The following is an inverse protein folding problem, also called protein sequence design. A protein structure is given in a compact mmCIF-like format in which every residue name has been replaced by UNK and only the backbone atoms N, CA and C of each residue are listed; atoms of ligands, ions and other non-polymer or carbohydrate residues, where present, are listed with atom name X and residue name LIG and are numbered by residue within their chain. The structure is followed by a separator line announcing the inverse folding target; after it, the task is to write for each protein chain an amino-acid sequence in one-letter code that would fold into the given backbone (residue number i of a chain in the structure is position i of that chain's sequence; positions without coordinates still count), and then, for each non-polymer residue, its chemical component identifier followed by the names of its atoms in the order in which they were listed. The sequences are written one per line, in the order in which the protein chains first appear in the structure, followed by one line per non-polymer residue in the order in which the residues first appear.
data_IF_255337682553
#
_entry.id   IF_255337682553
#
_cell.length_a   1.000
_cell.length_b   1.000
_cell.length_c   1.000
_cell.angle_alpha   90.00
_cell.angle_beta   90.00
_cell.angle_gamma   90.00
#
_symmetry.space_group_name_H-M   'P 1'
#
loop_
_entity.id
_entity.type
_entity.pdbx_description
1 polymer ?
#
# COMPACT_ATOMS: atom_id res chain seq x y z
N UNK A 1 -2.56 21.33 21.96
CA UNK A 1 -3.71 20.10 22.35
C UNK A 1 -3.53 19.32 23.50
N UNK A 2 -4.73 19.14 24.44
CA UNK A 2 -4.61 17.82 25.55
C UNK A 2 -3.86 16.46 24.49
N UNK A 3 -3.33 15.71 25.68
CA UNK A 3 -2.67 14.49 24.67
C UNK A 3 -3.57 13.55 24.30
N UNK A 4 -4.93 13.25 25.16
CA UNK A 4 -5.93 12.79 24.77
C UNK A 4 -6.53 12.83 23.59
N UNK A 5 -6.96 14.38 22.67
CA UNK A 5 -7.71 14.61 21.90
C UNK A 5 -6.27 14.26 20.73
N UNK A 6 -5.18 14.31 20.96
CA UNK A 6 -4.41 14.54 19.83
C UNK A 6 -4.51 12.55 19.32
N UNK A 7 -4.62 11.80 20.42
CA UNK A 7 -4.65 10.32 20.36
C UNK A 7 -5.86 9.77 19.57
N UNK A 8 -6.99 10.67 19.80
CA UNK A 8 -8.16 10.17 19.14
C UNK A 8 -7.93 10.57 17.39
N UNK A 9 -7.48 11.66 17.36
CA UNK A 9 -7.29 12.23 15.96
C UNK A 9 -6.24 11.30 15.27
N UNK A 10 -5.46 11.06 15.58
CA UNK A 10 -4.41 9.54 15.13
C UNK A 10 -5.54 8.57 14.68
N UNK A 11 -6.04 7.86 16.19
CA UNK A 11 -6.90 6.62 15.57
C UNK A 11 -7.91 7.21 14.74
N UNK A 12 -8.38 8.31 14.65
CA UNK A 12 -9.63 8.44 13.51
C UNK A 12 -8.85 8.28 12.20
N UNK A 13 -7.92 8.62 12.03
CA UNK A 13 -6.85 8.82 10.47
C UNK A 13 -6.62 7.35 10.25
N UNK A 14 -6.45 6.69 11.39
CA UNK A 14 -5.57 5.34 11.25
C UNK A 14 -7.26 4.80 10.81
N UNK A 15 -8.00 4.92 11.12
CA UNK A 15 -9.58 4.18 10.78
C UNK A 15 -9.90 5.08 9.22
N UNK A 16 -9.59 5.79 8.81
CA UNK A 16 -9.77 6.25 7.71
C UNK A 16 -8.45 5.45 6.69
N UNK A 17 -7.36 4.72 7.05
CA UNK A 17 -6.83 4.58 6.42
C UNK A 17 -7.04 2.65 6.16
N UNK A 18 -7.67 2.36 6.86
CA UNK A 18 -8.55 1.08 7.58
C UNK A 18 -9.61 1.13 6.36
N UNK A 19 -10.38 2.21 5.96
CA UNK A 19 -11.65 1.98 5.10
C UNK A 19 -10.99 2.42 4.01
N UNK A 20 -9.72 2.81 3.33
CA UNK A 20 -9.14 3.15 1.90
C UNK A 20 -8.52 1.79 1.46
N UNK A 21 -7.81 1.19 2.38
CA UNK A 21 -7.43 0.22 1.84
C UNK A 21 -8.70 -1.55 1.67
N UNK A 22 -9.19 -0.97 2.77
CA UNK A 22 -10.32 -2.01 2.76
C UNK A 22 -10.85 -1.75 1.09
N UNK A 23 -11.45 -0.80 0.76
CA UNK A 23 -12.50 -0.49 -0.12
C UNK A 23 -11.41 -0.81 -1.14
N UNK A 24 -10.15 -0.64 -1.44
CA UNK A 24 -9.17 -0.51 -2.55
C UNK A 24 -9.31 -2.50 -2.87
N UNK A 25 -9.21 -3.09 -1.85
CA UNK A 25 -8.76 -4.20 -2.13
C UNK A 25 -10.23 -5.36 -2.29
N UNK A 26 -11.55 -4.51 -1.64
CA UNK A 26 -12.85 -5.15 -1.59
C UNK A 26 -13.64 -5.62 -2.78
N UNK A 27 -13.13 -5.63 -4.16
CA UNK A 27 -13.04 -6.31 -4.84
C UNK A 27 -12.39 -7.44 -5.19
N UNK A 28 -11.36 -7.85 -4.73
CA UNK A 28 -10.88 -9.17 -4.85
C UNK A 28 -11.55 -10.08 -3.94
N UNK A 29 -12.31 -9.65 -3.18
CA UNK A 29 -12.66 -10.78 -2.04
C UNK A 29 -14.47 -10.59 -2.61
N UNK A 30 -14.97 -10.01 -3.10
CA UNK A 30 -16.26 -9.72 -3.76
C UNK A 30 -16.77 -10.11 -5.20
N UNK A 31 -15.78 -10.28 -6.09
CA UNK A 31 -15.23 -10.75 -7.50
C UNK A 31 -16.44 -11.22 -7.88
N UNK A 32 -17.03 -12.36 -7.24
CA UNK A 32 -17.93 -13.27 -7.98
C UNK A 32 -19.42 -12.73 -7.89
N UNK A 33 -19.65 -12.20 -6.67
CA UNK A 33 -20.75 -11.10 -6.17
C UNK A 33 -20.78 -10.35 -7.03
N UNK A 34 -20.17 -9.30 -7.53
CA UNK A 34 -19.83 -8.20 -8.06
C UNK A 34 -20.16 -8.87 -9.67
N UNK A 35 -19.49 -9.70 -10.21
CA UNK A 35 -19.85 -10.62 -11.60
C UNK A 35 -20.73 -10.66 -11.74
N UNK A 36 -21.61 -11.35 -11.19
CA UNK A 36 -22.64 -12.37 -10.75
C UNK A 36 -24.00 -11.19 -11.20
N UNK A 37 -24.14 -10.03 -9.96
CA UNK A 37 -24.93 -8.94 -10.23
C UNK A 37 -24.60 -8.18 -10.99
N UNK A 38 -23.94 -7.35 -11.56
CA UNK A 38 -23.88 -6.55 -12.61
C UNK A 38 -23.64 -7.46 -14.32
N UNK A 39 -23.69 -8.52 -14.48
CA UNK A 39 -23.57 -9.63 -15.45
C UNK A 39 -22.11 -9.23 -16.66
N UNK A 40 -21.10 -9.30 -15.66
CA UNK A 40 -20.16 -8.59 -15.75
C UNK A 40 -19.00 -10.18 -15.78
N UNK A 41 -18.15 -10.19 -16.48
CA UNK A 41 -16.83 -10.72 -16.60
C UNK A 41 -15.75 -10.77 -15.92
N UNK A 42 -15.03 -11.61 -15.01
CA UNK A 42 -14.10 -11.79 -14.04
C UNK A 42 -13.02 -10.51 -14.27
N UNK A 43 -12.66 -10.58 -15.07
CA UNK A 43 -11.62 -10.10 -15.81
C UNK A 43 -12.11 -8.37 -16.07
N UNK A 44 -13.24 -8.19 -16.23
CA UNK A 44 -14.18 -6.63 -16.12
C UNK A 44 -14.20 -6.25 -14.55
N UNK A 45 -14.20 -7.16 -13.53
CA UNK A 45 -14.05 -6.93 -12.38
C UNK A 45 -12.99 -6.54 -12.03
N UNK A 46 -12.17 -7.27 -12.38
CA UNK A 46 -10.38 -7.20 -12.34
C UNK A 46 -10.02 -5.53 -13.11
N UNK A 47 -10.41 -4.96 -13.82
CA UNK A 47 -10.31 -3.75 -14.44
C UNK A 47 -10.72 -2.46 -13.38
N UNK A 48 -11.51 -2.66 -12.45
CA UNK A 48 -12.32 -2.29 -10.93
C UNK A 48 -10.77 -1.49 -10.15
N UNK A 49 -9.77 -2.70 -10.09
CA UNK A 49 -8.37 -2.66 -9.51
C UNK A 49 -7.53 -2.11 -10.46
N UNK A 50 -7.75 -2.50 -11.62
CA UNK A 50 -6.25 -1.66 -12.55
C UNK A 50 -6.68 -0.43 -12.79
N UNK A 51 -8.24 0.06 -12.88
CA UNK A 51 -8.36 1.83 -13.14
C UNK A 51 -8.40 2.78 -11.83
N UNK A 52 -8.29 2.02 -10.91
CA UNK A 52 -8.03 2.36 -9.60
C UNK A 52 -6.74 2.74 -9.35
N UNK A 53 -5.65 1.85 -9.45
CA UNK A 53 -4.02 1.99 -9.03
C UNK A 53 -3.54 2.72 -10.50
N UNK A 54 -4.34 2.62 -11.47
CA UNK A 54 -3.85 3.70 -12.70
C UNK A 54 -3.65 5.01 -12.19
N UNK A 55 -5.01 5.70 -11.93
CA UNK A 55 -5.60 7.01 -11.32
C UNK A 55 -4.61 7.53 -10.28
N UNK A 56 -4.23 6.80 -9.00
CA UNK A 56 -3.73 6.57 -8.24
C UNK A 56 -2.28 7.05 -8.49
N UNK A 57 -1.83 5.91 -9.95
CA UNK A 57 -0.16 6.11 -10.46
C UNK A 57 0.08 7.36 -10.85
N UNK A 58 -1.02 8.07 -11.32
CA UNK A 58 -1.13 9.12 -12.71
C UNK A 58 -1.46 10.37 -12.12
N UNK A 59 -2.18 10.31 -11.00
CA UNK A 59 -2.68 11.92 -9.88
C UNK A 59 -1.29 12.08 -9.35
N UNK A 60 -1.19 11.06 -8.35
CA UNK A 60 -0.62 11.36 -7.18
C UNK A 60 0.01 12.40 -6.61
N UNK A 61 1.35 12.34 -7.29
CA UNK A 61 2.38 13.45 -7.36
C UNK A 61 1.27 14.65 -7.99
N UNK A 62 1.28 15.43 -9.49
CA UNK A 62 0.46 16.42 -9.40
C UNK A 62 -0.86 17.02 -8.51
N UNK A 63 -1.78 15.75 -8.07
CA UNK A 63 -2.75 16.01 -7.00
C UNK A 63 -2.03 16.39 -6.02
N UNK A 64 -0.62 15.76 -5.02
CA UNK A 64 -0.33 16.41 -3.89
C UNK A 64 0.11 17.85 -3.83
N UNK A 65 0.82 17.85 -5.52
CA UNK A 65 1.35 19.12 -5.44
C UNK A 65 0.05 20.64 -5.49
N UNK A 66 -0.83 20.39 -6.26
CA UNK A 66 -2.24 21.13 -6.58
C UNK A 66 -2.62 21.19 -5.38
N UNK A 67 -2.53 20.26 -4.36
CA UNK A 67 -3.38 20.38 -2.67
C UNK A 67 -2.27 20.70 -1.81
N UNK A 68 -1.15 21.46 -2.16
CA UNK A 68 0.21 21.85 -0.95
C UNK A 68 -0.05 22.86 -0.12
N UNK A 69 -0.97 23.69 -0.86
CA UNK A 69 -1.00 24.88 -0.24
C UNK A 69 -2.33 25.13 0.71
N UNK A 70 -3.20 23.67 0.30
CA UNK A 70 -4.37 23.96 1.09
C UNK A 70 -3.96 23.44 2.69
N UNK A 71 -4.70 23.80 3.58
CA UNK A 71 -4.59 23.60 5.31
C UNK A 71 -5.10 21.81 5.07
N UNK A 72 -4.29 21.48 6.10
CA UNK A 72 -4.32 19.51 6.34
C UNK A 72 -5.53 19.28 6.75
N UNK A 73 -6.20 19.64 7.74
CA UNK A 73 -7.57 19.61 8.01
C UNK A 73 -8.56 19.44 7.22
N UNK A 74 -8.31 20.97 6.38
CA UNK A 74 -9.69 20.52 5.10
C UNK A 74 -9.65 19.91 4.56
N UNK A 75 -8.26 19.23 3.87
CA UNK A 75 -7.96 18.57 2.65
C UNK A 75 -8.40 17.62 2.88
N UNK A 76 -8.02 17.04 4.39
CA UNK A 76 -8.44 15.30 4.69
C UNK A 76 -10.21 15.47 4.72
N UNK A 77 -10.57 16.17 5.41
CA UNK A 77 -11.75 16.58 5.30
C UNK A 77 -12.41 16.21 3.95
N UNK A 78 -11.87 16.82 3.23
CA UNK A 78 -12.87 17.10 1.70
C UNK A 78 -12.17 15.33 1.00
N UNK A 79 -11.32 15.17 1.31
CA UNK A 79 -10.52 13.75 0.83
C UNK A 79 -11.67 12.32 1.39
N UNK A 80 -11.58 12.99 2.78
CA UNK A 80 -13.10 11.45 3.13
C UNK A 80 -14.52 11.71 2.99
N UNK A 81 -14.78 13.31 3.00
CA UNK A 81 -15.86 13.33 2.58
C UNK A 81 -16.01 12.99 0.92
N UNK A 82 -15.58 12.73 0.35
CA UNK A 82 -15.62 11.94 -1.33
C UNK A 82 -15.39 10.60 -1.01
N UNK A 83 -14.54 10.45 -0.40
CA UNK A 83 -14.58 8.53 0.36
C UNK A 83 -16.16 8.09 0.60
N UNK A 84 -16.61 8.92 1.38
CA UNK A 84 -17.62 8.67 1.99
C UNK A 84 -19.24 9.06 0.98
N UNK A 85 -19.29 9.65 0.32
CA UNK A 85 -20.00 9.98 -0.96
C UNK A 85 -19.71 8.67 -1.98
N UNK A 86 -18.92 8.79 -2.17
CA UNK A 86 -18.22 7.73 -3.26
C UNK A 86 -18.44 6.11 -2.92
N UNK A 87 -18.36 5.69 -1.59
CA UNK A 87 -18.57 4.81 -1.02
C UNK A 87 -20.02 4.27 -1.18
N UNK A 88 -20.71 5.14 -0.52
CA UNK A 88 -22.70 5.23 -0.71
C UNK A 88 -23.21 5.22 -2.33
N UNK A 89 -22.31 5.84 -3.52
CA UNK A 89 -22.56 5.70 -4.58
C UNK A 89 -21.86 4.62 -5.07
N UNK A 90 -21.24 3.77 -4.66
CA UNK A 90 -20.66 2.25 -4.91
C UNK A 90 -21.95 1.22 -4.36
N UNK A 91 -22.24 1.60 -3.73
CA UNK A 91 -23.45 1.08 -3.29
C UNK A 91 -24.64 0.81 -3.55
N UNK A 92 -24.84 2.17 -4.16
CA UNK A 92 -25.79 2.58 -4.48
C UNK A 92 -26.22 2.46 -6.50
N UNK A 93 -24.76 1.43 -7.00
CA UNK A 93 -24.33 1.57 -8.29
C UNK A 93 -25.58 1.12 -9.13
N UNK A 94 -26.01 1.24 -10.35
CA UNK A 94 -26.92 0.33 -10.78
C UNK A 94 -26.10 -0.62 -11.87
N UNK A 95 -24.89 -0.49 -12.00
CA UNK A 95 -24.51 -0.82 -12.66
C UNK A 95 -22.94 -0.49 -12.91
N UNK A 96 -22.08 -1.67 -13.66
CA UNK A 96 -20.64 -1.94 -13.66
C UNK A 96 -20.00 -0.49 -13.84
N UNK A 97 -20.55 0.59 -14.71
CA UNK A 97 -19.88 1.79 -15.34
C UNK A 97 -19.90 2.92 -14.02
N UNK A 98 -21.17 2.69 -13.50
CA UNK A 98 -21.63 3.85 -12.26
C UNK A 98 -20.50 3.23 -10.91
N UNK A 99 -20.51 1.93 -10.80
CA UNK A 99 -19.38 1.21 -9.60
C UNK A 99 -17.95 1.59 -10.29
N UNK A 100 -17.65 1.85 -11.53
CA UNK A 100 -16.49 2.12 -11.73
C UNK A 100 -16.02 3.51 -11.79
N UNK A 101 -16.86 4.34 -11.99
CA UNK A 101 -16.55 6.14 -11.91
C UNK A 101 -16.57 6.09 -10.37
N UNK A 102 -17.07 6.05 -9.55
CA UNK A 102 -17.14 5.99 -8.10
C UNK A 102 -15.69 5.30 -7.53
N UNK A 103 -15.70 4.27 -8.20
CA UNK A 103 -13.75 3.87 -7.54
C UNK A 103 -12.96 4.59 -8.15
N UNK A 104 -13.10 5.52 -9.33
CA UNK A 104 -11.96 6.18 -9.82
C UNK A 104 -11.77 7.21 -8.99
N UNK A 105 -13.36 8.07 -8.73
CA UNK A 105 -13.13 9.29 -7.77
C UNK A 105 -12.73 8.49 -6.59
N UNK A 106 -12.89 7.96 -6.08
CA UNK A 106 -12.46 7.10 -4.59
C UNK A 106 -10.71 7.15 -4.68
N UNK A 107 -10.23 6.49 -5.68
CA UNK A 107 -8.72 7.12 -6.14
C UNK A 107 -7.85 7.73 -6.43
N UNK A 108 -8.81 9.27 -6.82
CA UNK A 108 -8.37 10.73 -6.82
C UNK A 108 -8.40 10.96 -4.97
N UNK A 109 -8.75 10.57 -4.48
CA UNK A 109 -9.06 10.70 -2.74
C UNK A 109 -7.80 10.19 -1.91
N UNK A 110 -7.96 9.07 -2.72
CA UNK A 110 -6.50 7.98 -1.53
C UNK A 110 -5.01 8.54 -2.18
N UNK A 111 -5.25 8.86 -3.43
CA UNK A 111 -4.23 9.32 -3.96
C UNK A 111 -3.45 10.59 -2.76
N UNK A 112 -4.30 11.57 -2.43
CA UNK A 112 -3.79 12.72 -1.97
C UNK A 112 -3.77 12.11 0.02
N UNK A 113 -4.69 11.13 0.77
CA UNK A 113 -4.69 10.62 1.85
C UNK A 113 -3.78 10.41 2.42
N UNK A 114 -2.83 9.20 2.03
CA UNK A 114 -1.55 8.97 2.71
C UNK A 114 -0.25 10.00 2.63
N UNK A 115 -0.22 10.79 1.99
CA UNK A 115 1.22 11.69 2.13
C UNK A 115 0.71 12.38 2.93
N UNK A 116 -0.76 12.88 3.08
CA UNK A 116 -1.12 14.04 3.93
C UNK A 116 -1.57 13.70 5.38
N UNK A 117 -2.10 12.49 5.65
CA UNK A 117 -2.52 12.09 6.84
C UNK A 117 -1.38 11.48 7.64
N UNK A 118 -0.28 10.83 7.11
CA UNK A 118 0.96 10.72 8.10
C UNK A 118 1.69 11.81 8.67
N UNK A 119 2.11 13.03 7.83
CA UNK A 119 2.21 14.32 8.17
C UNK A 119 1.21 15.22 9.18
N UNK A 120 -0.17 15.13 8.52
CA UNK A 120 -0.54 15.47 9.88
C UNK A 120 -1.07 14.58 11.24
N UNK A 121 -0.68 13.13 11.25
CA UNK A 121 -0.48 12.61 12.30
C UNK A 121 0.85 12.90 13.31
N UNK A 122 1.58 13.06 12.44
CA UNK A 122 3.14 13.22 12.93
C UNK A 122 3.24 14.73 13.62
N UNK A 123 2.79 15.65 13.07
CA UNK A 123 2.44 17.22 13.52
C UNK A 123 1.72 17.58 14.76
N UNK A 124 0.68 16.42 15.05
CA UNK A 124 0.17 16.08 16.35
C UNK A 124 1.18 15.92 18.09
N UNK A 125 2.71 15.57 17.58
CA UNK A 125 3.28 15.48 19.29
C UNK A 125 4.57 15.56 18.35
N UNK A 126 5.27 15.72 19.42
CA UNK A 126 6.90 16.30 20.02
C UNK A 126 7.53 15.39 18.84
N UNK A 127 9.39 16.23 18.56
CA UNK A 127 9.81 15.41 17.90
C UNK A 127 9.91 14.04 18.15
N UNK A 128 10.03 13.37 18.87
CA UNK A 128 10.70 11.87 19.32
C UNK A 128 9.39 11.16 19.38
N UNK A 129 8.25 11.51 19.17
CA UNK A 129 6.91 10.57 18.98
C UNK A 129 6.37 10.89 17.80
N UNK A 130 6.69 11.45 16.61
CA UNK A 130 6.61 11.68 15.24
C UNK A 130 6.29 10.56 14.31
N UNK A 131 7.11 9.93 14.12
CA UNK A 131 7.45 8.43 13.48
C UNK A 131 6.15 7.40 14.07
N UNK A 132 6.09 7.30 15.10
CA UNK A 132 5.22 6.31 16.31
C UNK A 132 3.69 6.66 15.81
N UNK A 133 3.34 8.17 15.73
CA UNK A 133 1.98 8.39 15.20
C UNK A 133 2.01 8.11 13.65
N UNK A 134 3.11 8.58 12.75
CA UNK A 134 2.50 8.06 11.71
C UNK A 134 2.39 6.68 11.10
N UNK A 135 3.21 5.74 11.98
CA UNK A 135 3.50 4.37 11.79
C UNK A 135 1.61 3.73 12.25
N UNK A 136 0.72 4.47 13.44
CA UNK A 136 -0.57 4.49 14.19
C UNK A 136 -1.22 4.22 12.62
N UNK A 137 -0.92 5.30 11.95
CA UNK A 137 -2.02 5.57 10.33
C UNK A 137 -1.86 4.40 9.49
N UNK A 138 -0.86 4.05 9.60
CA UNK A 138 -0.30 2.95 8.50
C UNK A 138 -0.91 1.46 9.17
N UNK A 139 -0.82 1.55 10.47
CA UNK A 139 -1.45 0.42 10.99
C UNK A 139 -2.98 0.25 10.83
N UNK A 140 -3.35 1.14 10.53
CA UNK A 140 -5.11 1.19 9.97
C UNK A 140 -5.00 0.50 8.93
N UNK A 141 -4.03 0.77 8.33
CA UNK A 141 -3.58 -0.22 6.54
C UNK A 141 -3.72 -1.60 6.89
N UNK A 142 -2.86 -2.21 7.84
CA UNK A 142 -2.26 -3.51 8.25
C UNK A 142 -3.55 -3.87 8.61
N UNK A 143 -4.27 -3.36 9.93
CA UNK A 143 -5.46 -4.01 10.31
C UNK A 143 -6.72 -4.13 8.82
N UNK A 144 -6.86 -3.36 8.04
CA UNK A 144 -7.52 -3.46 7.00
C UNK A 144 -7.50 -4.46 5.96
N UNK A 145 -6.24 -4.90 5.85
CA UNK A 145 -5.67 -6.35 5.12
C UNK A 145 -6.06 -7.88 6.10
N UNK A 146 -6.22 -7.91 7.39
CA UNK A 146 -6.79 -8.82 8.55
C UNK A 146 -8.02 -9.00 8.40
N UNK A 147 -8.90 -7.94 8.98
CA UNK A 147 -10.17 -8.03 9.27
C UNK A 147 -10.76 -6.87 8.42
N UNK A 148 -10.48 -5.52 7.92
CA UNK A 148 -11.42 -5.50 7.02
C UNK A 148 -11.85 -5.93 5.45
N UNK A 149 -10.82 -6.75 4.96
CA UNK A 149 -11.23 -7.67 3.54
C UNK A 149 -11.81 -8.63 3.54
N UNK A 150 -11.83 -9.62 4.96
CA UNK A 150 -12.57 -10.49 5.16
C UNK A 150 -13.51 -10.67 5.89
N UNK A 151 -13.89 -9.45 6.62
CA UNK A 151 -15.11 -8.56 7.01
C UNK A 151 -16.45 -8.40 5.95
N UNK A 152 -15.59 -7.61 5.20
CA UNK A 152 -16.02 -6.85 4.00
C UNK A 152 -16.45 -7.88 3.19
N UNK A 153 -15.82 -8.88 2.79
CA UNK A 153 -16.49 -10.41 2.04
C UNK A 153 -17.17 -11.04 2.60
N UNK A 154 -17.34 -10.99 4.00
CA UNK A 154 -18.24 -11.80 4.38
C UNK A 154 -19.59 -10.85 4.73
N UNK A 155 -19.92 -9.86 5.01
CA UNK A 155 -20.44 -9.05 4.88
C UNK A 155 -21.40 -9.12 3.24
N UNK A 156 -20.57 -8.92 2.44
CA UNK A 156 -21.33 -9.09 1.55
C UNK A 156 -21.86 -10.42 0.51
N UNK A 157 -21.30 -11.49 1.16
CA UNK A 157 -21.43 -12.72 1.38
C UNK A 157 -22.96 -13.39 2.18
N UNK A 158 -23.00 -12.61 2.66
CA UNK A 158 -24.64 -12.51 3.46
C UNK A 158 -25.68 -11.37 3.40
N UNK A 159 -25.01 -10.05 2.81
CA UNK A 159 -25.92 -8.85 2.97
C UNK A 159 -25.68 -8.52 1.05
N UNK A 160 -25.26 -9.08 0.95
CA UNK A 160 -24.55 -8.58 -0.84
C UNK A 160 -23.44 -7.68 -0.71
N UNK A 161 -22.86 -7.74 -1.61
CA UNK A 161 -21.60 -6.58 -2.27
C UNK A 161 -21.94 -4.79 -1.87
N UNK A 162 -23.10 -5.00 -2.25
CA UNK A 162 -23.90 -3.53 -1.87
C UNK A 162 -23.35 -2.62 -0.43
N UNK A 163 -24.12 -3.75 0.46
CA UNK A 163 -23.74 -3.64 1.65
C UNK A 163 -22.26 -3.40 2.08
N UNK A 164 -21.22 -3.99 1.77
CA UNK A 164 -20.26 -4.07 2.44
C UNK A 164 -19.19 -2.25 1.88
N UNK A 165 -19.77 -1.95 0.40
CA UNK A 165 -19.39 -0.88 0.59
C UNK A 165 -19.60 0.19 1.31
N UNK A 166 -21.37 0.14 1.36
CA UNK A 166 -22.38 1.03 2.52
C UNK A 166 -21.54 1.35 3.65
N UNK A 167 -21.17 -0.10 4.58
CA UNK A 167 -20.52 -0.34 5.78
C UNK A 167 -19.21 0.55 5.69
N UNK A 168 -18.20 0.58 4.99
CA UNK A 168 -17.41 1.16 4.56
C UNK A 168 -17.54 2.91 4.71
N UNK A 169 -19.02 3.06 3.93
CA UNK A 169 -19.34 4.76 3.86
C UNK A 169 -19.75 4.92 5.14
N UNK A 170 -20.25 4.03 5.89
CA UNK A 170 -20.14 4.75 7.24
C UNK A 170 -19.68 4.75 8.95
N UNK A 171 -18.86 3.86 8.00
CA UNK A 171 -17.30 3.51 9.12
C UNK A 171 -16.14 4.74 8.70
N UNK A 172 -16.25 5.21 7.59
CA UNK A 172 -15.37 6.60 7.03
C UNK A 172 -15.86 7.91 7.71
N UNK A 173 -17.59 7.62 7.48
CA UNK A 173 -17.94 8.63 8.01
C UNK A 173 -17.88 8.83 9.54
N UNK A 174 -17.70 8.19 10.59
CA UNK A 174 -17.56 8.26 11.79
C UNK A 174 -15.95 8.62 12.02
N UNK A 175 -15.06 8.82 11.07
CA UNK A 175 -13.35 9.03 10.88
C UNK A 175 -13.43 10.24 10.45
N UNK A 176 -14.56 10.48 9.40
CA UNK A 176 -14.64 12.38 9.32
C UNK A 176 -15.21 12.82 9.92
N UNK A 177 -16.12 12.47 11.02
CA UNK A 177 -16.21 13.33 11.75
C UNK A 177 -15.21 14.06 12.50
N UNK A 178 -14.89 12.73 13.35
CA UNK A 178 -13.63 12.75 14.01
C UNK A 178 -12.48 13.63 13.64
N UNK A 179 -12.18 13.64 12.54
CA UNK A 179 -10.86 14.11 11.69
C UNK A 179 -11.49 16.02 11.50
N UNK A 180 -12.53 16.35 11.00
CA UNK A 180 -13.08 17.76 11.54
C UNK A 180 -13.65 18.35 12.44
N UNK A 181 -13.40 17.61 13.56
CA UNK A 181 -13.54 18.09 14.93
C UNK A 181 -12.11 18.39 15.16
N UNK A 182 -11.56 16.98 15.60
CA UNK A 182 -10.00 17.24 16.44
C UNK A 182 -9.39 17.26 15.74
N UNK A 183 -8.59 17.15 14.30
CA UNK A 183 -7.85 18.08 13.88
C UNK A 183 -7.21 19.60 14.44
N UNK A 184 -6.30 20.17 14.34
CA UNK A 184 -6.05 21.89 14.44
C UNK A 184 -6.36 22.10 13.02
N UNK A 185 -7.50 23.23 13.05
CA UNK A 185 -6.94 24.22 11.64
C UNK A 185 -5.89 24.85 12.04
N UNK A 186 -4.67 24.68 11.25
CA UNK A 186 -3.15 25.35 11.24
C UNK A 186 -2.66 25.30 9.49
N UNK A 187 -1.88 25.80 9.22
CA UNK A 187 -1.16 26.19 7.86
C UNK A 187 -0.20 25.22 7.76
N UNK A 188 0.08 24.88 6.45
CA UNK A 188 0.95 23.87 6.03
C UNK A 188 2.38 23.98 5.84
N UNK A 189 2.42 23.74 7.55
CA UNK A 189 4.40 24.12 7.53
C UNK A 189 5.10 22.82 7.04
N UNK A 190 5.64 23.06 5.97
CA UNK A 190 6.64 22.23 5.25
C UNK A 190 7.41 21.51 6.13
N UNK A 191 7.23 20.04 6.26
CA UNK A 191 7.83 18.49 6.52
C UNK A 191 9.45 19.29 6.15
N UNK A 192 10.10 19.18 6.68
CA UNK A 192 11.90 19.49 6.40
C UNK A 192 12.50 18.62 5.35
N UNK A 193 12.74 19.03 4.54
CA UNK A 193 13.63 17.46 3.48
C UNK A 193 14.35 16.62 3.67
N UNK A 194 13.80 15.55 4.41
CA UNK A 194 14.67 14.47 4.96
C UNK A 194 15.65 13.49 3.74
N UNK A 195 17.17 14.12 3.88
CA UNK A 195 17.98 13.37 2.92
C UNK A 195 18.02 11.57 3.32
N UNK A 196 18.28 11.26 2.35
CA UNK A 196 18.15 10.01 1.83
C UNK A 196 20.12 9.36 2.80
N UNK A 197 19.87 8.56 3.68
CA UNK A 197 21.32 8.10 3.81
C UNK A 197 22.17 7.85 3.04
N UNK A 198 22.44 7.40 1.70
CA UNK A 198 23.06 7.05 0.43
C UNK A 198 22.48 7.14 -0.56
N UNK A 199 21.79 8.33 -1.36
CA UNK A 199 21.54 8.72 -2.55
C UNK A 199 22.12 7.49 -3.90
N UNK A 200 21.80 7.02 -4.76
CA UNK A 200 22.26 6.43 -5.98
C UNK A 200 20.96 6.61 -6.64
N UNK A 201 20.92 7.04 -7.58
CA UNK A 201 20.13 7.43 -8.69
C UNK A 201 19.39 6.01 -9.41
N UNK A 202 20.65 5.11 -9.25
CA UNK A 202 20.87 3.40 -10.48
C UNK A 202 20.00 2.59 -9.18
N UNK A 203 20.55 2.74 -8.28
CA UNK A 203 19.71 1.44 -6.96
C UNK A 203 18.20 1.85 -7.01
N UNK A 204 17.89 3.18 -6.98
CA UNK A 204 16.70 3.40 -6.90
C UNK A 204 16.07 3.11 -8.01
N UNK A 205 16.57 3.38 -8.81
CA UNK A 205 15.57 3.00 -10.37
C UNK A 205 15.49 1.73 -10.58
N UNK A 206 16.76 0.74 -9.96
CA UNK A 206 16.15 -0.72 -9.60
C UNK A 206 15.78 -1.08 -8.81
N UNK A 207 15.17 -0.46 -7.65
CA UNK A 207 14.39 -0.41 -6.66
C UNK A 207 12.48 -0.07 -7.28
N UNK A 208 12.75 0.72 -8.05
CA UNK A 208 11.39 0.72 -8.65
C UNK A 208 11.22 -0.31 -9.65
N UNK A 209 12.24 -0.37 -10.62
CA UNK A 209 11.50 -1.78 -11.25
C UNK A 209 11.41 -2.99 -10.54
N UNK A 210 12.10 -3.11 -9.36
CA UNK A 210 11.44 -4.35 -8.37
C UNK A 210 10.48 -4.60 -7.99
N UNK A 211 9.72 -2.74 -7.50
CA UNK A 211 8.69 -3.28 -7.23
C UNK A 211 7.33 -3.20 -7.73
N UNK A 212 7.72 -2.62 -9.22
CA UNK A 212 6.59 -2.71 -10.44
C UNK A 212 6.39 -4.21 -10.79
N UNK A 213 7.47 -5.03 -10.79
CA UNK A 213 7.82 -6.66 -11.15
C UNK A 213 7.08 -7.41 -9.97
N UNK A 214 7.52 -7.24 -8.69
CA UNK A 214 7.35 -8.13 -7.49
C UNK A 214 5.58 -7.61 -7.27
N UNK A 215 5.11 -6.04 -7.58
CA UNK A 215 3.59 -6.03 -6.87
C UNK A 215 2.94 -6.77 -7.99
N UNK A 216 3.43 -6.19 -9.48
CA UNK A 216 3.06 -6.83 -10.60
C UNK A 216 2.55 -8.30 -10.81
N UNK A 217 3.37 -8.81 -10.55
CA UNK A 217 3.96 -10.90 -10.66
C UNK A 217 2.10 -10.85 -9.46
N UNK A 218 2.54 -9.91 -8.26
CA UNK A 218 1.19 -10.99 -7.26
C UNK A 218 -0.21 -10.06 -7.41
N UNK A 219 0.08 -9.17 -7.85
CA UNK A 219 -1.76 -8.75 -8.37
C UNK A 219 -2.29 -9.59 -9.55
N UNK A 220 -1.24 -9.66 -10.44
CA UNK A 220 -1.31 -10.73 -11.54
C UNK A 220 -2.49 -11.77 -10.64
N UNK A 221 -1.93 -12.30 -10.16
CA UNK A 221 -2.55 -13.78 -9.71
C UNK A 221 -3.39 -13.65 -8.16
N UNK A 222 -3.07 -12.05 -7.27
CA UNK A 222 -4.16 -11.94 -6.00
C UNK A 222 -5.39 -11.71 -6.65
N UNK A 223 -4.95 -10.64 -7.09
CA UNK A 223 -6.67 -9.82 -8.17
C UNK A 223 -7.83 -10.80 -8.23
N UNK A 224 -7.37 -12.15 -8.57
CA UNK A 224 -8.22 -13.18 -9.40
C UNK A 224 -8.48 -14.48 -7.84
N UNK A 225 -7.97 -14.46 -7.10
CA UNK A 225 -7.33 -15.38 -6.20
C UNK A 225 -8.47 -16.04 -5.54
N UNK A 226 -9.88 -15.44 -5.45
CA UNK A 226 -11.20 -16.12 -5.66
C UNK A 226 -11.77 -16.96 -6.17
N UNK A 227 -11.48 -16.60 -7.77
CA UNK A 227 -11.61 -17.44 -8.55
C UNK A 227 -11.05 -18.72 -8.94
N UNK A 228 -9.74 -18.38 -8.42
CA UNK A 228 -8.85 -19.54 -8.38
C UNK A 228 -8.88 -20.52 -7.15
N UNK A 229 -9.14 -19.89 -5.89
CA UNK A 229 -9.28 -20.96 -4.62
C UNK A 229 -10.73 -21.60 -5.28
N UNK A 230 -11.90 -21.09 -5.45
CA UNK A 230 -13.29 -21.57 -5.71
C UNK A 230 -12.94 -22.32 -7.06
N UNK A 231 -12.77 -21.77 -8.21
CA UNK A 231 -12.40 -22.53 -9.47
C UNK A 231 -11.50 -23.74 -9.67
N UNK A 232 -10.12 -23.83 -9.07
CA UNK A 232 -9.16 -24.48 -9.33
C UNK A 232 -9.18 -25.41 -7.87
N UNK A 233 -9.21 -24.97 -7.00
CA UNK A 233 -9.15 -25.56 -5.30
C UNK A 233 -10.33 -26.19 -5.13
N UNK A 234 -11.27 -26.27 -5.64
CA UNK A 234 -12.62 -26.67 -5.30
C UNK A 234 -13.29 -25.77 -3.86
N UNK A 235 -12.51 -25.09 -3.16
CA UNK A 235 -13.25 -24.11 -2.22
C UNK A 235 -14.49 -23.67 -2.55
N UNK A 236 -15.44 -24.26 -1.34
CA UNK A 236 -16.95 -23.57 -1.59
C UNK A 236 -16.66 -21.99 -1.28
N UNK A 237 -17.36 -21.89 -1.92
CA UNK A 237 -17.81 -19.86 -2.05
C UNK A 237 -17.79 -19.48 -0.37
N UNK A 238 -18.36 -19.79 0.72
CA UNK A 238 -18.13 -19.73 2.78
C UNK A 238 -16.98 -19.92 2.53
N UNK A 239 -16.19 -20.25 2.33
CA UNK A 239 -14.79 -20.92 2.74
C UNK A 239 -13.80 -19.27 2.49
N UNK A 240 -14.05 -18.35 1.16
CA UNK A 240 -13.38 -17.75 1.22
C UNK A 240 -12.93 -16.17 2.01
N UNK A 241 -13.59 -15.94 2.63
CA UNK A 241 -13.83 -15.01 3.98
C UNK A 241 -12.84 -15.78 5.23
N UNK A 242 -12.87 -17.32 5.53
CA UNK A 242 -11.84 -17.43 6.78
C UNK A 242 -10.18 -17.56 5.66
N UNK A 243 -10.50 -18.34 4.34
CA UNK A 243 -9.27 -18.22 4.14
C UNK A 243 -8.61 -16.99 3.93
N UNK A 244 -9.39 -15.70 2.90
CA UNK A 244 -8.60 -14.34 3.44
C UNK A 244 -8.48 -14.29 4.73
N UNK A 245 -9.08 -14.44 5.87
CA UNK A 245 -8.78 -14.47 6.98
C UNK A 245 -7.08 -14.96 7.36
N UNK A 246 -7.25 -15.90 6.91
CA UNK A 246 -6.05 -16.74 7.08
C UNK A 246 -4.32 -16.04 6.54
N UNK A 247 -5.00 -15.49 5.28
CA UNK A 247 -4.10 -14.80 4.39
C UNK A 247 -3.65 -13.32 5.69
N UNK A 248 -4.54 -12.85 5.91
CA UNK A 248 -4.58 -11.41 6.76
C UNK A 248 -3.45 -11.74 8.12
N UNK A 249 -3.77 -12.79 8.88
CA UNK A 249 -3.07 -13.19 10.01
C UNK A 249 -1.41 -14.03 9.58
N UNK A 250 -1.43 -14.45 8.40
CA UNK A 250 -0.12 -14.36 7.77
C UNK A 250 0.53 -12.90 7.81
N UNK A 251 -0.11 -12.26 7.09
CA UNK A 251 0.53 -10.47 6.66
C UNK A 251 0.91 -10.23 8.40
N UNK A 252 0.06 -10.59 9.14
CA UNK A 252 0.61 -9.76 10.36
C UNK A 252 2.02 -10.64 11.34
N UNK A 253 2.37 -11.87 10.82
CA UNK A 253 3.19 -12.78 11.19
C UNK A 253 4.49 -12.00 10.23
N UNK A 254 4.27 -12.06 9.17
CA UNK A 254 4.67 -11.23 8.25
C UNK A 254 5.57 -9.87 8.20
N UNK A 255 4.87 -9.09 8.69
CA UNK A 255 4.90 -7.71 9.34
C UNK A 255 5.75 -7.49 10.35
N UNK A 256 5.58 -8.35 11.86
CA UNK A 256 6.21 -8.51 12.43
C UNK A 256 8.02 -9.54 12.47
N UNK A 257 8.13 -10.39 11.54
CA UNK A 257 9.05 -11.24 11.06
C UNK A 257 10.43 -9.56 10.48
N UNK A 258 9.47 -9.10 9.18
CA UNK A 258 10.04 -8.19 9.01
C UNK A 258 10.44 -6.96 9.87
N UNK A 259 9.95 -6.83 10.85
CA UNK A 259 10.37 -5.67 11.70
C UNK A 259 11.52 -5.66 12.60
N UNK A 260 11.28 -7.23 12.60
CA UNK A 260 12.66 -7.81 13.61
C UNK A 260 14.15 -7.86 12.76
N UNK A 261 13.92 -8.09 11.61
CA UNK A 261 15.04 -8.16 10.55
C UNK A 261 15.60 -6.98 9.79
N UNK A 262 14.25 -6.46 9.06
CA UNK A 262 14.72 -4.88 8.44
C UNK A 262 15.82 -4.13 8.68
N UNK A 263 16.52 -4.05 9.90
CA UNK A 263 17.26 -2.69 10.29
C UNK A 263 18.88 -3.89 10.25
N UNK A 264 18.97 -5.48 9.56
CA UNK A 264 20.12 -6.08 9.77
C UNK A 264 20.47 -6.43 8.11
N UNK A 265 19.51 -5.83 7.71
CA UNK A 265 19.63 -5.77 6.22
C UNK A 265 18.44 -5.93 5.07
N UNK A 266 18.19 -4.68 4.73
CA UNK A 266 16.59 -4.14 4.15
C UNK A 266 16.75 -5.08 2.69
N UNK A 267 18.46 -4.81 1.75
CA UNK A 267 18.36 -5.40 0.54
C UNK A 267 17.88 -6.90 0.62
N UNK A 268 18.56 -7.61 1.64
CA UNK A 268 18.15 -9.64 1.73
C UNK A 268 16.69 -9.56 2.02
N UNK A 269 16.45 -8.81 3.01
CA UNK A 269 14.95 -9.06 3.38
C UNK A 269 14.29 -8.99 1.94
N UNK A 270 14.55 -7.68 1.32
CA UNK A 270 13.55 -7.49 0.16
C UNK A 270 13.85 -8.51 -0.78
N UNK A 271 15.25 -9.26 -1.10
CA UNK A 271 15.16 -10.28 -1.74
C UNK A 271 14.64 -11.44 -1.12
N UNK A 272 14.24 -11.98 -0.25
CA UNK A 272 13.59 -12.94 0.66
C UNK A 272 12.14 -13.09 0.73
N UNK A 273 11.81 -11.52 1.17
CA UNK A 273 10.56 -11.78 0.78
C UNK A 273 9.76 -12.17 -0.69
N UNK A 274 10.66 -11.18 -1.67
CA UNK A 274 10.27 -11.51 -3.39
C UNK A 274 10.49 -13.05 -3.65
N UNK A 275 11.76 -13.97 -3.06
CA UNK A 275 11.87 -14.96 -3.49
C UNK A 275 10.60 -15.80 -2.45
N UNK A 276 10.01 -15.51 -1.00
CA UNK A 276 8.49 -16.34 -0.19
C UNK A 276 7.34 -15.59 -1.31
N UNK A 277 6.77 -14.73 -2.10
CA UNK A 277 5.72 -14.83 -3.09
C UNK A 277 5.94 -15.81 -4.12
N UNK A 278 7.43 -15.18 -4.77
CA UNK A 278 7.10 -16.52 -6.24
C UNK A 278 7.63 -17.71 -6.07
N UNK A 279 7.39 -18.52 -4.39
CA UNK A 279 7.25 -19.43 -3.98
C UNK A 279 6.00 -20.09 -3.87
N UNK A 280 5.43 -18.97 -3.50
CA UNK A 280 3.92 -19.28 -3.23
C UNK A 280 3.22 -18.96 -4.42
N UNK A 281 3.44 -18.30 -5.43
CA UNK A 281 2.52 -18.02 -6.51
C UNK A 281 2.87 -19.74 -7.51
N UNK A 282 4.24 -19.86 -7.63
CA UNK A 282 4.65 -21.06 -7.95
C UNK A 282 4.05 -22.26 -7.33
N UNK A 283 3.80 -22.60 -6.20
CA UNK A 283 3.12 -23.09 -5.28
C UNK A 283 1.59 -23.63 -6.01
N UNK A 284 0.86 -22.07 -6.07
CA UNK A 284 -0.56 -22.65 -6.34
C UNK A 284 -0.54 -22.46 -7.68
N UNK A 285 0.36 -22.32 -8.58
CA UNK A 285 0.13 -22.81 -10.01
C UNK A 285 0.81 -24.23 -10.25
N UNK A 286 1.69 -24.67 -9.25
CA UNK A 286 1.78 -26.77 -9.60
C UNK A 286 0.91 -27.70 -8.82
N UNK A 287 0.67 -26.70 -7.41
CA UNK A 287 0.05 -27.74 -6.46
C UNK A 287 -1.12 -27.12 -5.54
N UNK A 288 -1.43 -25.62 -6.80
CA UNK A 288 -3.14 -25.29 -6.48
C UNK A 288 -4.10 -26.11 -6.83
N UNK A 289 -4.30 -26.90 -7.28
CA UNK A 289 -5.54 -27.99 -7.79
C UNK A 289 -5.74 -28.93 -5.72
N UNK A 290 -5.38 -28.47 -4.86
CA UNK A 290 -4.99 -29.86 -3.89
C UNK A 290 -5.07 -28.49 -3.09
N UNK A 291 -6.11 -28.65 -1.91
CA UNK A 291 -6.71 -28.06 -0.71
C UNK A 291 -5.51 -27.32 0.01
N UNK A 292 -4.28 -27.98 0.80
CA UNK A 292 -3.65 -27.99 1.63
C UNK A 292 -2.65 -26.76 0.73
N UNK A 293 -1.75 -27.11 -0.47
CA UNK A 293 -0.85 -26.57 -1.34
C UNK A 293 -1.78 -24.89 -1.34
N UNK A 294 -2.68 -24.94 -1.75
CA UNK A 294 -3.66 -23.84 -2.45
C UNK A 294 -3.22 -22.77 -0.71
N UNK A 295 -4.18 -23.27 0.60
CA UNK A 295 -3.62 -22.83 1.11
C UNK A 295 -2.20 -21.54 1.72
N UNK A 296 -1.28 -23.24 1.85
CA UNK A 296 0.14 -22.68 2.08
C UNK A 296 0.69 -21.42 0.89
N UNK A 297 0.22 -21.72 -0.32
CA UNK A 297 0.48 -20.52 -1.48
C UNK A 297 0.19 -19.15 -0.87
N UNK A 298 -1.36 -19.18 -0.21
CA UNK A 298 -1.67 -18.18 0.15
C UNK A 298 -1.43 -17.56 1.08
N UNK A 299 -0.66 -18.24 2.28
CA UNK A 299 -0.60 -18.36 3.43
C UNK A 299 0.93 -17.65 3.08
N UNK A 300 1.87 -17.80 2.21
CA UNK A 300 3.04 -17.53 1.27
C UNK A 300 3.36 -16.13 1.14
N UNK A 301 2.35 -15.75 0.38
CA UNK A 301 1.49 -14.21 -0.22
C UNK A 301 1.68 -13.46 0.86
N UNK A 302 0.44 -13.57 2.10
CA UNK A 302 0.25 -13.11 3.43
C UNK A 302 1.42 -12.78 3.81
N UNK A 303 2.62 -13.98 4.27
CA UNK A 303 4.02 -13.48 5.11
C UNK A 303 4.69 -12.84 3.69
N UNK A 304 4.63 -12.50 2.73
CA UNK A 304 5.70 -11.97 1.93
C UNK A 304 5.91 -10.97 1.64
N UNK A 305 4.28 -10.37 1.47
CA UNK A 305 3.87 -8.98 1.04
C UNK A 305 4.07 -7.69 2.13
N UNK A 306 3.84 -8.05 3.11
CA UNK A 306 4.11 -6.99 3.72
C UNK A 306 5.71 -6.81 4.66
N UNK A 307 6.20 -7.93 4.37
CA UNK A 307 7.87 -8.13 4.32
C UNK A 307 9.12 -7.23 3.03
N UNK A 308 7.90 -7.61 2.08
CA UNK A 308 8.86 -6.69 0.90
C UNK A 308 8.22 -5.40 1.34
N UNK A 309 7.38 -4.94 1.24
CA UNK A 309 6.95 -3.44 1.70
C UNK A 309 7.51 -2.55 2.26
N UNK A 310 7.61 -3.39 3.98
CA UNK A 310 8.63 -3.03 4.74
C UNK A 310 10.44 -3.03 4.71
N UNK A 311 10.43 -3.69 3.73
CA UNK A 311 12.43 -3.80 3.09
C UNK A 311 12.12 -2.55 2.23
N UNK A 312 11.12 -2.63 0.79
CA UNK A 312 10.85 -1.60 0.32
C UNK A 312 11.31 -0.02 0.94
N UNK A 313 10.42 0.18 1.75
CA UNK A 313 10.80 1.54 2.44
C UNK A 313 12.06 1.98 2.89
N UNK A 314 12.33 0.69 3.87
CA UNK A 314 13.92 1.15 4.26
C UNK A 314 14.77 1.58 3.14
N UNK A 315 14.85 0.80 1.73
CA UNK A 315 15.40 0.86 0.74
C UNK A 315 15.28 2.51 0.57
N UNK A 316 13.96 2.88 0.22
CA UNK A 316 13.97 4.37 0.25
C UNK A 316 14.67 5.03 0.88
N UNK A 317 14.60 5.26 2.34
CA UNK A 317 15.20 6.05 2.85
C UNK A 317 16.95 5.45 2.65
N UNK A 318 17.34 4.39 2.66
CA UNK A 318 18.86 4.55 1.92
C UNK A 318 19.44 5.06 0.74
N UNK A 319 18.69 5.20 -0.16
CA UNK A 319 19.05 5.30 -2.18
C UNK A 319 18.10 6.49 -2.22
N UNK A 320 17.02 7.18 -2.39
CA UNK A 320 16.11 8.32 -2.66
C UNK A 320 17.08 9.33 -3.01
N UNK A 321 17.49 9.39 -4.61
CA UNK A 321 17.86 10.80 -4.65
C UNK A 321 17.05 12.01 -4.53
N UNK A 322 17.97 12.38 -3.62
CA UNK A 322 17.17 13.85 -3.23
C UNK A 322 16.75 13.61 -1.28
N UNK A 323 15.19 14.16 -1.37
CA UNK A 323 14.27 14.30 -0.78
C UNK A 323 13.24 12.84 -0.09
N UNK A 324 13.78 12.07 0.95
CA UNK A 324 13.27 10.74 0.91
C UNK A 324 11.25 10.54 0.91
N UNK A 325 10.85 11.99 0.89
CA UNK A 325 9.44 12.16 0.92
C UNK A 325 8.85 12.15 -0.82
N UNK A 326 9.71 12.54 -1.34
CA UNK A 326 9.73 12.37 -3.16
C UNK A 326 9.82 10.78 -3.77
N UNK A 327 10.95 10.29 -2.65
CA UNK A 327 11.30 9.46 -2.95
C UNK A 327 10.61 7.95 -2.75
N UNK A 328 9.78 8.14 -1.90
CA UNK A 328 8.26 7.75 -1.07
C UNK A 328 7.37 7.63 -2.27
N UNK A 329 6.89 9.34 -2.46
CA UNK A 329 5.80 9.17 -3.71
C UNK A 329 6.32 8.43 -5.04
N UNK A 330 7.53 8.61 -5.78
CA UNK A 330 7.89 7.71 -6.42
C UNK A 330 7.67 6.01 -6.73
N UNK A 331 7.88 5.67 -5.58
CA UNK A 331 8.02 4.09 -5.25
C UNK A 331 6.53 4.00 -5.27
N UNK A 332 6.03 4.96 -4.15
CA UNK A 332 3.94 4.56 -4.10
C UNK A 332 3.26 4.66 -5.96
N UNK A 333 3.94 5.73 -6.61
CA UNK A 333 3.10 5.44 -7.70
C UNK A 333 3.79 4.09 -8.99
N UNK A 334 4.81 3.29 -8.79
CA UNK A 334 5.43 1.97 -8.91
C UNK A 334 4.60 0.85 -8.43
N UNK A 335 4.65 1.16 -7.09
CA UNK A 335 3.78 0.43 -6.01
C UNK A 335 2.19 -0.09 -7.16
N UNK A 336 1.38 1.44 -7.16
CA UNK A 336 0.49 1.30 -8.19
C UNK A 336 0.17 1.19 -9.60
N UNK A 337 1.49 1.80 -10.18
CA UNK A 337 1.70 0.55 -11.96
C UNK A 337 1.97 -0.49 -11.85
N UNK A 338 2.38 -1.01 -10.51
CA UNK A 338 2.22 -2.72 -10.42
C UNK A 338 0.85 -3.22 -10.17
N UNK A 339 0.20 -3.25 -9.09
CA UNK A 339 -1.14 -2.99 -8.92
C UNK A 339 -2.01 -3.20 -10.15
N UNK A 340 -1.74 -2.01 -11.02
CA UNK A 340 -2.80 -1.85 -12.30
C UNK A 340 -2.25 -2.85 -13.10
N UNK A 341 -0.59 -2.94 -13.60
CA UNK A 341 -0.24 -3.65 -14.15
C UNK A 341 0.05 -4.98 -14.25
N UNK A 342 -0.55 -5.79 -13.02
CA UNK A 342 -0.61 -7.09 -12.18
C UNK A 342 -2.12 -7.22 -12.56
N UNK A 343 -3.05 -6.49 -12.04
CA UNK A 343 -4.64 -7.34 -12.45
C UNK A 343 -4.84 -6.41 -14.08
N UNK A 344 -4.49 -5.93 -14.67
CA UNK A 344 -4.69 -5.91 -16.34
C UNK A 344 -3.92 -7.27 -16.97
N UNK A 345 -3.02 -7.59 -16.48
CA UNK A 345 -2.20 -8.87 -17.58
C UNK A 345 -2.95 -10.01 -16.57
N UNK A 346 -3.06 -10.14 -15.38
CA UNK A 346 -3.96 -11.54 -14.72
C UNK A 346 -5.27 -11.43 -15.87
N UNK A 347 -6.18 -10.13 -16.23
CA UNK A 347 -7.66 -10.08 -16.19
C UNK A 347 -6.87 -10.46 -17.94
N UNK A 348 -6.18 -10.13 -18.69
CA UNK A 348 -5.75 -10.35 -19.95
C UNK A 348 -5.44 -12.18 -20.19
N UNK A 349 -4.82 -12.58 -19.35
CA UNK A 349 -4.50 -14.00 -19.41
C UNK A 349 -5.75 -14.79 -18.86
N UNK A 350 -6.63 -14.42 -18.35
CA UNK A 350 -7.93 -15.34 -17.83
C UNK A 350 -8.55 -16.15 -18.89
N UNK A 351 -9.00 -15.75 -20.28
CA UNK A 351 -9.33 -16.49 -20.88
C UNK A 351 -8.84 -16.76 -22.04
N UNK A 352 -7.35 -17.11 -22.12
CA UNK A 352 -6.19 -17.66 -23.13
C UNK A 352 -6.12 -18.90 -22.07
N UNK A 353 -5.16 -18.72 -21.05
CA UNK A 353 -4.62 -19.56 -19.53
C UNK A 353 -5.57 -19.87 -18.80
N UNK A 354 -6.93 -19.20 -17.91
CA UNK A 354 -7.34 -19.67 -17.24
C UNK A 354 -7.04 -19.31 -15.93
N UNK A 355 -7.19 -19.23 -14.83
CA UNK A 355 -7.00 -18.57 -13.67
C UNK A 355 -5.27 -19.01 -13.01
N UNK A 356 -5.60 -20.27 -13.45
CA UNK A 356 -4.09 -20.84 -13.38
C UNK A 356 -2.54 -20.31 -13.80
N UNK A 357 -3.15 -19.53 -14.95
CA UNK A 357 -1.96 -18.83 -15.39
C UNK A 357 -1.50 -17.61 -14.93
N UNK A 358 -2.77 -17.24 -14.26
CA UNK A 358 -2.34 -15.75 -13.90
C UNK A 358 -1.18 -16.33 -12.53
N UNK A 359 -1.41 -17.16 -11.76
CA UNK A 359 -0.32 -17.64 -11.11
C UNK A 359 0.82 -17.93 -11.51
N UNK A 360 0.80 -18.48 -12.58
CA UNK A 360 2.67 -18.86 -13.12
C UNK A 360 3.00 -17.40 -14.22
N UNK A 361 2.21 -16.68 -14.12
CA UNK A 361 3.06 -15.03 -15.08
C UNK A 361 3.16 -14.15 -13.25
N UNK A 362 2.37 -14.32 -12.75
CA UNK A 362 3.27 -13.71 -11.32
C UNK A 362 4.32 -14.09 -10.31
N UNK A 363 4.58 -15.36 -10.73
CA UNK A 363 5.67 -16.52 -9.95
C UNK A 363 7.10 -16.03 -11.39
N UNK A 364 6.62 -15.67 -13.09
CA UNK A 364 7.91 -15.23 -13.27
C UNK A 364 8.26 -14.07 -13.41
N UNK A 365 7.62 -12.91 -12.88
CA UNK A 365 7.54 -11.25 -13.05
C UNK A 365 7.90 -11.51 -11.61
N UNK A 366 7.93 -12.30 -10.49
CA UNK A 366 8.75 -11.87 -8.74
C UNK A 366 10.17 -12.71 -9.40
N UNK A 367 10.49 -13.60 -9.96
CA UNK A 367 11.45 -14.30 -10.76
C UNK A 367 12.73 -12.82 -11.48
N UNK A 368 11.78 -12.08 -12.43
CA UNK A 368 12.59 -11.28 -12.64
C UNK A 368 12.64 -10.20 -11.67
N UNK A 369 12.00 -9.92 -11.23
CA UNK A 369 12.26 -9.10 -9.74
C UNK A 369 13.20 -9.43 -8.85
N UNK A 370 13.77 -10.49 -8.59
CA UNK A 370 15.24 -11.19 -7.90
C UNK A 370 16.17 -11.32 -8.83
N UNK A 371 15.95 -11.23 -10.22
CA UNK A 371 17.01 -11.08 -11.06
C UNK A 371 17.95 -9.66 -10.86
N UNK A 372 16.49 -8.83 -10.51
CA UNK A 372 16.62 -7.29 -10.70
C UNK A 372 17.37 -7.13 -9.20
N UNK A 373 17.34 -7.43 -8.32
CA UNK A 373 17.86 -7.42 -6.91
C UNK A 373 19.04 -8.15 -7.06
N UNK A 374 19.05 -9.07 -7.69
CA UNK A 374 20.78 -9.87 -7.95
C UNK A 374 21.88 -9.06 -8.70
N UNK A 375 21.08 -8.54 -9.68
CA UNK A 375 22.08 -7.19 -10.94
C UNK A 375 22.17 -5.84 -9.69
N UNK A 376 21.55 -5.84 -8.53
CA UNK A 376 21.98 -4.65 -8.06
C UNK A 376 23.74 -5.32 -6.79
N UNK A 377 24.14 -6.08 -7.18
CA UNK A 377 25.22 -6.72 -7.07
C UNK A 377 26.54 -5.72 -6.07
N UNK A 378 27.23 -5.96 -5.47
CA UNK A 378 27.81 -5.12 -4.47
C UNK A 378 29.05 -4.48 -5.81
N UNK A 379 28.27 -2.99 -6.20
CA UNK A 379 28.75 -2.27 -6.29
C UNK A 379 29.70 -1.44 -5.00
N UNK A 380 31.39 -2.04 -5.20
CA UNK A 380 32.29 -1.69 -4.57
C UNK A 380 31.99 -0.35 -3.61
N UNK A 381 31.40 0.09 -2.45
CA UNK A 381 31.63 0.93 -1.72
C UNK A 381 32.72 1.89 -1.99
N UNK A 382 32.87 3.04 -3.39
CA UNK A 382 34.24 3.76 -2.90
C UNK A 382 33.91 4.48 -1.58
N UNK A 383 35.01 4.18 -0.68
CA UNK A 383 34.64 4.70 0.48
C UNK A 383 34.86 6.72 -0.14
N UNK A 384 33.97 6.97 1.14
CA UNK A 384 34.08 8.57 1.44
C UNK A 384 35.48 9.14 1.39
N UNK A 385 35.26 9.76 0.65
CA UNK A 385 36.89 10.89 0.54
C UNK A 385 36.85 11.04 1.30
N UNK A 386 37.52 10.76 2.53
CA UNK A 386 38.41 11.71 4.13
C UNK A 386 38.25 13.28 3.17
N UNK A 387 37.46 14.39 3.70
CA UNK A 387 37.62 15.90 3.48
C UNK A 387 39.41 15.57 3.63
N UNK A 388 40.16 16.74 2.83
CA UNK A 388 41.52 16.69 2.69
C UNK A 388 41.82 17.26 4.61
N UNK A 389 42.58 16.30 4.86
CA UNK A 389 43.24 17.06 6.53
C UNK A 389 44.04 17.77 6.32
N UNK A 390 43.40 18.99 6.59
CA UNK A 390 43.76 20.69 6.09
C UNK A 390 42.90 21.73 6.63
N UNK A 391 42.16 21.50 6.64
CA UNK A 391 40.97 23.00 6.90
C UNK A 391 40.36 22.46 8.78
N UNK A 392 41.85 22.90 9.75
CA UNK A 392 41.44 23.19 10.94
C UNK A 392 40.98 24.29 11.16
N UNK A 393 39.30 24.42 11.67
CA UNK A 393 38.81 25.45 12.21
C UNK A 393 39.51 26.33 13.05
N UNK A 394 40.09 27.54 12.40
CA UNK A 394 40.84 28.19 13.03
C UNK A 394 39.46 28.57 14.03
N UNK A 395 40.23 28.83 15.28
CA UNK A 395 39.32 29.65 16.44
C UNK A 395 38.92 30.43 16.47
N UNK A 396 37.74 31.13 16.93
CA UNK A 396 37.16 32.56 16.67
C UNK A 396 37.97 33.25 17.48
N UNK A 397 38.58 34.74 17.12
CA UNK A 397 38.93 35.29 17.61
C UNK A 397 38.82 35.98 19.47
N UNK A 398 39.39 35.70 20.42
CA UNK A 398 39.14 36.12 21.60
C UNK A 398 38.29 37.82 21.42
N UNK A 399 37.68 38.32 21.88
CA UNK A 399 36.74 39.34 22.51
C UNK A 399 37.82 40.04 23.02
N UNK A 400 38.00 41.63 22.27
CA UNK A 400 38.74 42.43 22.74
C UNK A 400 38.23 43.32 24.04
N UNK A 401 39.26 43.83 25.16
CA UNK A 401 38.91 43.73 25.98
C UNK A 401 38.36 45.42 25.89
N UNK A 402 36.98 45.55 26.70
CA UNK A 402 36.39 47.01 26.99
C UNK A 402 36.98 47.85 27.83
N UNK A 403 37.79 49.06 27.21
CA UNK A 403 38.15 49.81 27.96
C UNK A 403 37.16 51.31 28.48
N UNK A 404 37.00 51.01 29.51
CA UNK A 404 36.67 51.94 30.93
C UNK A 404 36.61 53.44 30.35
#
# INVERSE_FOLDING_TARGET
MTSGRARVAVLALSLGAFCFVTTESLPIGLLRLIADDLDASPSAVGLLVTGYGIVIAVVCVPLVRATARMGRRRLLTAVMLVFVAMSFAAAAAPGYGALMASRLVTALAQAVFWPVAAVAAAALFPPERRGRAAAYVFAGGSVAVVVGIPLGTWLGDVAGWRASFAALGVLCLVSLAAVAVLLPGGDAGGAEAVPASRPDRRRFRLLLATVVLAIGGVFACYTYITEFLTGVSGFPASAISPLLLANGAADLCGLAVAGIVVDRGPRALLGAATAVLATGMLGLFALGTAAVPAVAGLVLLGLGLPAFVTAMQARVLESAPGDTGIGSAWVAAAFNVGIAGGALLGGALLPVTGVRGTALAGAVAAAAALAVIAAEAPLRTRPARRPPAGTACAAPPAPRPVKE
#
